data_IF_502114463850
#
_entry.id   IF_502114463850
#
_cell.length_a   1.000
_cell.length_b   1.000
_cell.length_c   1.000
_cell.angle_alpha   90.00
_cell.angle_beta   90.00
_cell.angle_gamma   90.00
#
_symmetry.space_group_name_H-M   'P 1'
#
loop_
_entity.id
_entity.type
_entity.pdbx_description
1 polymer ?
#
# COMPACT_ATOMS: atom_id res chain seq x y z
N UNK A 1 -24.19 10.24 3.95
CA UNK A 1 -24.01 8.79 4.14
C UNK A 1 -22.41 8.23 3.88
N UNK A 2 -21.99 8.27 4.88
CA UNK A 2 -20.20 7.97 4.55
C UNK A 2 -20.05 6.84 3.79
N UNK A 3 -18.76 6.90 3.21
CA UNK A 3 -19.09 5.77 1.81
C UNK A 3 -16.89 5.72 2.36
N UNK A 4 -16.95 4.47 2.64
CA UNK A 4 -15.35 3.68 3.18
C UNK A 4 -15.26 3.02 2.25
N UNK A 5 -13.73 3.25 1.10
CA UNK A 5 -12.88 2.35 0.20
C UNK A 5 -11.92 1.12 0.63
N UNK A 6 -12.43 -0.09 1.33
CA UNK A 6 -11.40 -0.84 2.05
C UNK A 6 -10.80 -1.65 1.00
N UNK A 7 -9.30 -2.23 1.28
CA UNK A 7 -8.44 -2.93 0.74
C UNK A 7 -8.12 -4.67 0.27
N UNK A 8 -9.04 -4.96 -0.87
CA UNK A 8 -8.56 -6.65 -0.60
C UNK A 8 -7.05 -6.44 -0.31
N UNK A 9 -7.33 -8.19 0.48
CA UNK A 9 -5.58 -8.56 0.47
C UNK A 9 -5.55 -8.61 2.65
N UNK A 10 -4.40 -8.11 2.02
CA UNK A 10 -3.56 -8.05 3.76
C UNK A 10 -3.79 -7.10 4.28
N UNK A 11 -4.61 -6.38 4.12
CA UNK A 11 -4.86 -5.49 5.08
C UNK A 11 -6.49 -5.10 5.57
N UNK A 12 -7.30 -5.71 4.99
CA UNK A 12 -9.11 -6.08 4.86
C UNK A 12 -9.11 -6.50 6.27
N UNK A 13 -8.35 -7.40 7.14
CA UNK A 13 -8.80 -7.45 8.72
C UNK A 13 -8.37 -6.77 9.88
N UNK A 14 -7.16 -5.97 9.33
CA UNK A 14 -6.78 -4.71 10.27
C UNK A 14 -8.04 -3.49 9.85
N UNK A 15 -7.84 -3.37 8.66
CA UNK A 15 -8.99 -2.06 8.28
C UNK A 15 -10.26 -2.51 8.98
N UNK A 16 -10.52 -3.63 9.23
CA UNK A 16 -12.33 -3.74 9.50
C UNK A 16 -12.05 -3.98 11.04
N UNK A 17 -11.09 -4.68 11.56
CA UNK A 17 -11.01 -4.19 13.27
C UNK A 17 -10.93 -2.70 13.58
N UNK A 18 -10.09 -1.72 12.65
CA UNK A 18 -9.55 -0.19 13.20
C UNK A 18 -11.29 0.16 13.15
N UNK A 19 -12.13 0.32 11.87
CA UNK A 19 -13.42 0.65 11.61
C UNK A 19 -14.32 -0.20 13.05
N UNK A 20 -13.92 -1.10 13.04
CA UNK A 20 -15.37 -1.45 14.13
C UNK A 20 -14.90 -0.94 15.19
N UNK A 21 -13.64 -0.76 15.98
CA UNK A 21 -13.69 -0.04 16.81
C UNK A 21 -14.06 1.38 17.40
N UNK A 22 -14.47 2.39 16.33
CA UNK A 22 -14.72 3.36 15.95
C UNK A 22 -16.72 3.35 15.66
N UNK A 23 -16.96 2.16 15.79
CA UNK A 23 -18.67 1.66 15.55
C UNK A 23 -19.04 1.17 14.56
N UNK A 24 -18.29 1.30 13.17
CA UNK A 24 -18.55 0.80 11.91
C UNK A 24 -17.78 -0.15 11.19
N UNK A 25 -18.96 -1.69 11.91
CA UNK A 25 -18.71 -2.76 11.82
C UNK A 25 -19.01 -2.84 9.76
N UNK A 26 -17.88 -3.91 9.53
CA UNK A 26 -17.94 -4.39 8.12
C UNK A 26 -17.40 -5.67 8.05
N UNK A 27 -17.62 -6.40 9.47
CA UNK A 27 -17.17 -7.63 9.32
C UNK A 27 -17.37 -8.81 8.43
N UNK A 28 -18.99 -8.46 7.43
CA UNK A 28 -19.41 -9.04 6.37
C UNK A 28 -18.43 -9.11 5.49
N UNK A 29 -17.29 -8.55 5.13
CA UNK A 29 -16.33 -8.46 4.27
C UNK A 29 -15.53 -9.87 4.55
N UNK A 30 -15.17 -10.31 5.39
CA UNK A 30 -14.39 -11.32 5.44
C UNK A 30 -15.08 -12.45 5.72
N UNK A 31 -16.67 -13.10 5.16
CA UNK A 31 -16.77 -14.12 5.03
C UNK A 31 -16.32 -14.29 3.64
N UNK A 32 -15.80 -15.42 3.68
CA UNK A 32 -14.90 -16.40 2.33
C UNK A 32 -16.17 -16.22 1.53
N UNK A 33 -17.38 -16.65 1.96
CA UNK A 33 -18.80 -17.10 1.32
C UNK A 33 -19.39 -15.78 0.18
N UNK A 34 -19.25 -14.61 1.03
CA UNK A 34 -20.18 -13.38 0.87
C UNK A 34 -18.86 -12.74 -0.32
N UNK A 35 -19.56 -12.51 -1.28
CA UNK A 35 -18.99 -12.56 -2.99
C UNK A 35 -19.26 -10.69 -2.88
N UNK A 36 -19.96 -9.69 -2.44
CA UNK A 36 -20.71 -8.73 -2.38
C UNK A 36 -19.16 -7.47 -2.94
N UNK A 37 -19.42 -6.34 -3.30
CA UNK A 37 -18.51 -5.40 -3.57
C UNK A 37 -18.46 -4.41 -2.25
N UNK A 38 -19.90 -4.17 -2.34
CA UNK A 38 -20.38 -3.38 -1.35
C UNK A 38 -21.15 -3.74 -0.09
N UNK A 39 -20.96 -3.35 0.93
CA UNK A 39 -21.97 -3.40 2.10
C UNK A 39 -22.47 -2.30 2.38
N UNK A 40 -23.48 -1.80 3.96
CA UNK A 40 -23.83 -1.43 4.75
C UNK A 40 -22.72 -1.73 6.39
N UNK A 41 -22.73 -1.25 6.88
CA UNK A 41 -22.17 -1.00 8.17
C UNK A 41 -22.84 -2.22 8.52
N UNK A 42 -23.64 -2.46 10.27
CA UNK A 42 -24.27 -3.20 10.96
C UNK A 42 -25.37 -1.68 11.46
N UNK A 43 -25.17 -0.85 11.43
CA UNK A 43 -25.94 0.32 12.27
C UNK A 43 -26.60 0.85 10.71
N UNK A 44 -26.13 0.87 9.74
CA UNK A 44 -26.63 1.37 8.37
C UNK A 44 -26.27 3.03 8.10
N UNK A 45 -25.10 3.45 9.00
CA UNK A 45 -24.39 4.51 8.87
C UNK A 45 -23.83 4.97 7.62
N UNK A 46 -23.08 3.73 7.36
CA UNK A 46 -21.95 4.07 6.76
C UNK A 46 -22.24 2.92 5.84
N UNK A 47 -21.21 3.16 4.33
CA UNK A 47 -21.06 2.11 3.10
C UNK A 47 -19.34 1.73 3.23
N UNK A 48 -19.34 0.74 2.58
CA UNK A 48 -17.90 0.02 2.78
C UNK A 48 -17.97 -0.47 1.52
N UNK A 49 -16.79 -0.54 0.62
CA UNK A 49 -16.34 -0.58 -1.06
C UNK A 49 -15.61 -1.43 -0.70
N UNK A 50 -15.56 -2.41 -0.81
CA UNK A 50 -14.57 -3.74 -1.36
C UNK A 50 -13.70 -3.61 -2.95
N UNK A 51 -12.24 -2.45 -2.43
CA UNK A 51 -11.73 -2.85 -4.05
C UNK A 51 -10.33 -3.11 -3.77
N UNK A 52 -9.68 -3.41 -5.03
CA UNK A 52 -8.13 -3.75 -4.88
C UNK A 52 -7.12 -2.66 -4.18
N UNK A 53 -6.41 -2.46 -3.36
CA UNK A 53 -5.37 -2.09 -2.81
C UNK A 53 -4.78 -0.72 -3.98
N UNK A 54 -4.32 -1.22 -4.37
CA UNK A 54 -4.37 0.27 -5.78
C UNK A 54 -5.08 0.93 -6.21
N UNK A 55 -6.59 0.31 -6.00
CA UNK A 55 -7.65 1.28 -6.41
C UNK A 55 -7.77 2.36 -5.41
N UNK A 56 -7.98 2.09 -4.21
CA UNK A 56 -8.18 2.54 -2.93
C UNK A 56 -8.49 4.20 -3.43
N UNK A 57 -7.22 4.34 -3.53
CA UNK A 57 -7.02 5.96 -4.25
C UNK A 57 -7.54 6.63 -4.81
N UNK A 58 -8.11 6.12 -5.84
CA UNK A 58 -8.92 6.05 -7.09
C UNK A 58 -10.44 6.37 -6.56
N UNK A 59 -10.82 5.78 -5.63
CA UNK A 59 -12.01 6.21 -5.38
C UNK A 59 -12.37 6.86 -4.74
N UNK A 60 -11.57 7.50 -3.94
CA UNK A 60 -11.00 8.46 -2.90
C UNK A 60 -11.02 9.84 -3.59
N UNK A 61 -10.02 9.86 -4.70
CA UNK A 61 -9.68 11.07 -5.31
C UNK A 61 -10.87 11.49 -6.42
N UNK A 62 -11.80 10.35 -6.90
CA UNK A 62 -12.78 10.79 -7.67
C UNK A 62 -14.25 11.04 -7.03
N UNK A 63 -13.84 11.13 -5.14
CA UNK A 63 -15.11 11.47 -4.76
C UNK A 63 -16.61 10.03 -4.95
N UNK A 64 -16.15 9.26 -4.93
CA UNK A 64 -17.08 7.99 -4.75
C UNK A 64 -16.70 7.35 -3.25
N UNK A 65 -15.66 7.74 -2.34
CA UNK A 65 -15.48 7.22 -1.29
C UNK A 65 -14.86 8.52 -0.78
N UNK A 66 -15.61 8.69 0.22
CA UNK A 66 -15.01 9.78 1.63
C UNK A 66 -13.68 10.14 2.62
N UNK A 67 -13.52 8.39 2.06
CA UNK A 67 -12.58 7.69 3.51
C UNK A 67 -11.84 6.54 1.78
N UNK A 68 -11.09 6.28 2.35
CA UNK A 68 -10.21 4.96 2.11
C UNK A 68 -9.01 4.34 3.05
N UNK A 69 -8.79 3.30 3.10
CA UNK A 69 -7.81 2.56 3.72
C UNK A 69 -6.67 2.22 2.75
N UNK A 70 -5.51 2.45 2.93
CA UNK A 70 -4.56 1.94 1.72
C UNK A 70 -2.67 2.43 2.44
N UNK A 71 -1.77 0.99 1.69
CA UNK A 71 -0.96 0.81 2.16
C UNK A 71 -0.04 2.53 1.46
N UNK A 72 1.18 3.09 2.32
CA UNK A 72 2.10 4.10 1.68
C UNK A 72 2.78 3.61 0.67
N UNK A 73 3.03 2.85 0.52
CA UNK A 73 3.45 1.77 -0.37
C UNK A 73 2.60 2.65 -2.06
N UNK A 74 1.35 2.33 -1.61
CA UNK A 74 0.57 2.63 -2.92
C UNK A 74 0.27 3.93 -3.25
N UNK A 75 0.45 4.98 -2.06
CA UNK A 75 0.58 6.39 -2.38
C UNK A 75 1.58 7.29 -2.63
N UNK A 76 3.19 6.37 -2.44
CA UNK A 76 4.26 6.39 -3.13
C UNK A 76 4.31 6.06 -4.26
N UNK A 77 3.45 5.26 -4.92
CA UNK A 77 3.20 4.86 -6.01
C UNK A 77 2.85 5.79 -6.80
N UNK A 78 1.54 5.88 -6.63
CA UNK A 78 0.10 6.34 -6.93
C UNK A 78 0.92 8.27 -7.00
N UNK A 79 1.09 8.71 -6.45
CA UNK A 79 1.04 10.02 -5.85
C UNK A 79 -0.69 10.56 -5.93
N UNK A 80 -1.37 9.99 -5.60
CA UNK A 80 -3.23 10.35 -6.00
C UNK A 80 -3.58 11.74 -5.20
N UNK A 81 -4.31 12.18 -5.69
CA UNK A 81 -4.77 13.61 -4.83
C UNK A 81 -5.45 13.40 -3.51
N UNK A 82 -5.28 13.08 -2.80
CA UNK A 82 -5.59 12.60 -1.71
C UNK A 82 -4.93 13.07 -0.21
N UNK A 83 -6.07 13.83 0.73
CA UNK A 83 -5.74 14.17 2.03
C UNK A 83 -5.10 12.90 2.91
N UNK A 84 -4.06 12.77 3.23
CA UNK A 84 -3.29 11.75 4.43
C UNK A 84 -4.19 11.65 5.94
N UNK A 85 -4.61 11.72 6.54
CA UNK A 85 -5.67 12.24 7.86
C UNK A 85 -4.91 11.40 8.94
N UNK A 86 -4.63 9.83 8.55
CA UNK A 86 -3.55 9.18 9.27
C UNK A 86 -2.85 7.91 9.26
N UNK A 87 -1.75 7.57 9.99
CA UNK A 87 -0.83 6.89 10.14
C UNK A 87 -1.89 5.65 11.08
N UNK A 88 -2.60 4.59 10.40
CA UNK A 88 -3.33 3.65 11.24
C UNK A 88 -2.04 2.63 11.69
N UNK A 89 -0.86 2.25 11.86
CA UNK A 89 -0.02 1.71 12.23
C UNK A 89 0.44 0.05 12.26
N UNK A 90 -0.59 -0.30 11.36
CA UNK A 90 -1.10 -1.74 11.04
C UNK A 90 0.03 -1.99 9.62
N UNK A 91 -0.29 -3.33 9.02
CA UNK A 91 0.28 -3.73 8.06
C UNK A 91 1.83 -3.27 7.60
N UNK A 92 2.78 -3.17 8.46
CA UNK A 92 4.20 -3.04 8.32
C UNK A 92 4.27 -3.91 7.17
N UNK A 93 5.11 -3.25 6.26
CA UNK A 93 6.52 -3.66 5.01
C UNK A 93 7.16 -2.66 5.12
N UNK A 94 8.06 -2.90 3.93
CA UNK A 94 8.81 -1.63 3.37
C UNK A 94 9.50 -2.43 1.99
N UNK A 95 9.37 -1.55 1.20
CA UNK A 95 9.69 -1.26 -0.56
C UNK A 95 11.18 -1.48 -0.07
N UNK A 96 11.87 -2.71 -0.86
CA UNK A 96 13.13 -3.15 -1.12
C UNK A 96 13.91 -3.63 -2.53
N UNK A 97 15.19 -3.24 -2.83
CA UNK A 97 16.14 -3.92 -3.17
C UNK A 97 16.39 -5.17 -3.25
N UNK A 98 16.37 -6.07 -4.29
CA UNK A 98 16.47 -7.68 -3.68
C UNK A 98 17.22 -8.26 -5.06
N UNK A 99 18.30 -8.86 -4.58
CA UNK A 99 18.98 -9.60 -5.61
C UNK A 99 19.19 -11.67 -5.41
N UNK A 100 19.17 -11.77 -6.01
CA UNK A 100 19.72 -13.13 -6.03
C UNK A 100 20.97 -13.75 -4.93
N UNK A 101 21.26 -14.33 -4.26
CA UNK A 101 22.12 -14.68 -3.06
C UNK A 101 23.08 -14.74 -3.82
N UNK A 102 23.30 -15.39 -4.91
CA UNK A 102 24.19 -16.05 -5.84
C UNK A 102 24.70 -14.85 -6.57
N UNK A 103 24.70 -14.03 -6.94
CA UNK A 103 24.81 -12.90 -7.35
C UNK A 103 25.74 -11.56 -6.94
N UNK A 104 26.61 -11.57 -7.92
CA UNK A 104 28.11 -10.37 -7.16
C UNK A 104 27.74 -8.99 -6.40
N UNK A 105 26.60 -8.77 -6.49
CA UNK A 105 25.50 -7.70 -5.86
C UNK A 105 25.63 -7.30 -4.63
N UNK A 106 26.05 -6.60 -4.08
CA UNK A 106 25.74 -6.24 -2.23
C UNK A 106 24.81 -4.78 -2.06
N UNK A 107 24.86 -3.79 -3.17
CA UNK A 107 24.52 -2.76 -2.84
C UNK A 107 23.72 -2.58 -4.64
N UNK A 108 22.84 -1.47 -4.22
CA UNK A 108 22.14 -0.52 -5.74
C UNK A 108 22.97 -0.65 -6.97
N UNK A 109 24.00 0.07 -6.24
CA UNK A 109 25.22 0.68 -7.12
C UNK A 109 26.05 -0.48 -7.92
N UNK A 110 25.80 -1.68 -7.63
CA UNK A 110 26.85 -2.50 -7.83
C UNK A 110 26.16 -3.08 -9.12
N UNK A 111 24.79 -2.61 -9.34
CA UNK A 111 23.77 -3.10 -10.71
C UNK A 111 24.89 -2.58 -12.00
N UNK A 112 24.46 -3.59 -13.04
CA UNK A 112 25.31 -3.19 -14.32
C UNK A 112 24.32 -1.97 -14.85
N UNK A 113 25.45 -0.50 -15.71
CA UNK A 113 24.60 0.07 -16.42
C UNK A 113 23.52 -0.35 -17.13
N UNK A 114 21.98 0.17 -17.38
CA UNK A 114 21.21 -0.58 -17.74
C UNK A 114 21.23 -1.60 -17.68
N UNK A 115 21.23 -2.07 -16.74
CA UNK A 115 20.77 -3.59 -15.37
C UNK A 115 19.11 -3.71 -15.50
N UNK A 116 18.64 -4.66 -15.63
CA UNK A 116 16.96 -4.91 -15.61
C UNK A 116 16.45 -4.84 -14.38
N UNK A 117 15.82 -4.13 -13.58
CA UNK A 117 14.64 -4.71 -12.34
C UNK A 117 13.78 -4.62 -12.19
N UNK A 118 12.77 -6.01 -12.23
CA UNK A 118 11.73 -6.41 -12.18
C UNK A 118 11.23 -5.70 -10.86
N UNK A 119 10.00 -4.86 -10.98
CA UNK A 119 9.18 -4.47 -10.10
C UNK A 119 7.56 -3.79 -10.81
N UNK A 120 6.74 -4.38 -9.44
CA UNK A 120 5.08 -3.92 -9.36
C UNK A 120 5.05 -2.56 -9.70
N UNK A 121 6.00 -1.83 -8.16
CA UNK A 121 6.47 -0.52 -8.05
C UNK A 121 7.23 0.62 -8.89
N UNK A 122 6.75 0.52 -10.12
CA UNK A 122 7.56 1.23 -11.77
C UNK A 122 7.78 2.50 -11.10
N UNK A 123 7.17 3.54 -9.89
CA UNK A 123 7.13 4.74 -10.04
C UNK A 123 8.58 4.83 -9.08
N UNK A 124 8.24 4.26 -7.88
CA UNK A 124 9.22 4.09 -6.81
C UNK A 124 10.72 3.53 -7.07
N UNK A 125 10.89 2.56 -8.00
CA UNK A 125 11.69 1.85 -8.34
C UNK A 125 12.52 2.86 -9.52
N UNK A 126 12.00 3.63 -10.06
CA UNK A 126 12.53 4.58 -11.25
C UNK A 126 13.13 5.56 -10.73
N UNK A 127 12.27 6.39 -10.05
CA UNK A 127 12.61 7.87 -8.57
C UNK A 127 13.93 7.13 -7.94
N UNK A 128 13.98 5.89 -7.17
CA UNK A 128 14.99 5.38 -6.13
C UNK A 128 16.42 5.24 -7.30
N UNK A 129 16.26 5.15 -8.69
CA UNK A 129 17.45 4.72 -9.36
C UNK A 129 18.02 5.88 -9.82
N UNK A 130 17.29 6.73 -10.26
CA UNK A 130 17.41 8.37 -10.65
C UNK A 130 17.97 8.89 -9.33
N UNK A 131 17.49 8.61 -8.24
CA UNK A 131 18.37 9.29 -7.06
C UNK A 131 19.82 9.40 -6.94
N UNK A 132 20.21 7.72 -7.57
CA UNK A 132 21.58 7.47 -7.69
C UNK A 132 21.96 7.31 -8.82
N UNK A 133 21.38 8.25 -9.42
CA UNK A 133 22.15 8.60 -11.07
C UNK A 133 22.49 7.20 -11.80
N UNK A 134 21.75 5.82 -11.15
CA UNK A 134 21.85 4.76 -11.78
C UNK A 134 21.18 4.52 -12.88
N UNK A 135 21.29 4.94 -14.34
CA UNK A 135 20.55 4.32 -15.38
C UNK A 135 20.15 2.67 -15.42
N UNK A 136 19.12 2.34 -14.69
CA UNK A 136 18.40 1.00 -14.78
C UNK A 136 17.29 1.14 -16.16
N UNK A 137 16.84 -0.18 -16.57
CA UNK A 137 15.57 -0.35 -17.13
C UNK A 137 14.66 -0.99 -16.20
N UNK A 138 13.20 -0.79 -15.74
CA UNK A 138 12.43 -0.93 -14.85
C UNK A 138 11.45 -1.69 -15.88
N UNK A 139 11.38 -3.04 -15.81
CA UNK A 139 10.93 -4.10 -15.97
C UNK A 139 9.37 -4.35 -15.34
N UNK A 140 7.90 -3.66 -15.83
CA UNK A 140 7.13 -3.68 -14.97
C UNK A 140 6.50 -5.34 -14.75
N UNK A 141 6.16 -5.87 -13.56
CA UNK A 141 5.75 -6.96 -13.70
C UNK A 141 4.51 -6.91 -12.64
N UNK A 142 3.11 -7.68 -12.63
CA UNK A 142 2.32 -7.52 -11.75
C UNK A 142 1.82 -8.63 -10.86
N UNK A 143 3.02 -9.31 -10.43
CA UNK A 143 3.01 -10.51 -9.51
C UNK A 143 4.27 -11.23 -9.94
N UNK A 144 4.52 -12.30 -8.70
CA UNK A 144 5.41 -12.74 -8.51
C UNK A 144 6.54 -12.04 -9.06
N UNK A 145 7.31 -11.13 -9.00
CA UNK A 145 8.10 -10.26 -9.43
C UNK A 145 9.83 -11.22 -9.00
N UNK A 146 9.67 -11.88 -8.02
CA UNK A 146 10.72 -12.97 -7.49
C UNK A 146 11.21 -13.56 -8.89
N UNK A 147 10.77 -14.00 -9.78
CA UNK A 147 10.82 -14.93 -11.10
C UNK A 147 11.76 -13.94 -12.03
N UNK A 148 12.00 -12.79 -12.22
CA UNK A 148 12.71 -11.99 -12.78
C UNK A 148 13.97 -12.18 -12.00
N UNK A 149 14.82 -12.18 -11.25
CA UNK A 149 16.02 -12.78 -11.10
C UNK A 149 16.26 -14.09 -11.62
N UNK A 150 15.41 -14.80 -10.69
CA UNK A 150 15.07 -16.30 -10.72
C UNK A 150 15.12 -17.23 -12.22
N UNK A 151 15.04 -16.28 -13.35
CA UNK A 151 14.70 -16.90 -15.10
C UNK A 151 16.45 -15.88 -15.43
N UNK A 152 16.57 -14.90 -14.98
CA UNK A 152 17.68 -14.23 -15.37
C UNK A 152 16.80 -13.28 -16.01
N UNK A 153 15.56 -12.57 -16.08
CA UNK A 153 15.43 -11.44 -17.21
C UNK A 153 15.57 -10.16 -16.18
N UNK A 154 15.63 -10.08 -14.90
CA UNK A 154 16.33 -8.63 -14.50
C UNK A 154 17.58 -9.43 -13.11
N UNK A 155 18.23 -8.39 -13.62
CA UNK A 155 19.48 -8.32 -12.29
C UNK A 155 19.14 -8.03 -10.49
N UNK A 156 17.44 -7.80 -10.77
CA UNK A 156 17.41 -7.33 -9.17
C UNK A 156 16.10 -7.39 -9.13
N UNK A 157 15.01 -6.85 -8.03
CA UNK A 157 13.98 -6.38 -8.34
C UNK A 157 13.55 -5.42 -7.30
N UNK A 158 12.45 -4.49 -7.34
CA UNK A 158 12.15 -3.89 -6.13
C UNK A 158 10.66 -4.04 -6.09
N UNK A 159 10.96 -4.72 -4.62
CA UNK A 159 9.30 -5.22 -4.13
C UNK A 159 8.91 -5.36 -2.59
N UNK A 160 7.59 -5.43 -1.99
CA UNK A 160 7.66 -5.23 -0.77
C UNK A 160 8.06 -6.79 -0.15
N UNK A 161 8.31 -6.27 1.08
CA UNK A 161 8.77 -7.08 1.70
C UNK A 161 8.31 -7.25 3.21
N UNK A 162 8.04 -7.84 3.79
CA UNK A 162 7.54 -7.83 5.34
C UNK A 162 8.03 -8.79 6.13
N UNK A 163 7.89 -10.09 5.57
CA UNK A 163 8.78 -11.03 6.64
C UNK A 163 10.16 -11.45 5.93
N UNK A 164 10.26 -10.97 4.39
CA UNK A 164 11.60 -11.58 3.93
C UNK A 164 11.63 -12.88 3.59
N UNK A 165 10.65 -13.67 4.54
CA UNK A 165 10.39 -14.76 4.04
C UNK A 165 10.18 -16.11 2.68
N UNK A 166 9.80 -14.99 1.61
CA UNK A 166 9.36 -15.33 -0.26
C UNK A 166 11.14 -14.99 -0.53
N UNK A 167 11.63 -14.04 -0.17
CA UNK A 167 12.78 -13.82 -0.83
C UNK A 167 13.60 -14.46 -0.55
N UNK A 168 13.69 -15.10 0.76
CA UNK A 168 14.51 -16.35 1.25
C UNK A 168 14.53 -17.74 1.03
N UNK A 169 12.95 -18.12 0.33
CA UNK A 169 12.84 -19.15 -0.28
C UNK A 169 12.96 -19.62 -1.52
N UNK A 170 13.12 -18.32 -2.44
CA UNK A 170 13.87 -17.89 -3.44
C UNK A 170 14.76 -17.83 -3.72
N UNK A 171 15.61 -18.28 -2.67
CA UNK A 171 16.71 -17.97 -3.42
C UNK A 171 17.65 -16.17 -3.78
N UNK A 172 16.83 -15.30 -2.97
CA UNK A 172 16.56 -13.75 -2.76
C UNK A 172 16.91 -13.30 -1.69
N UNK A 173 17.93 -12.72 -1.73
CA UNK A 173 18.30 -11.37 -0.90
C UNK A 173 18.28 -10.03 -0.34
N UNK A 174 18.16 -9.14 0.18
CA UNK A 174 17.42 -7.95 0.27
C UNK A 174 18.92 -7.25 0.35
N UNK A 175 19.44 -6.00 -0.76
CA UNK A 175 20.49 -5.68 -0.29
C UNK A 175 20.12 -4.02 -0.46
N UNK A 176 18.99 -3.21 -0.30
CA UNK A 176 18.64 -1.63 0.52
C UNK A 176 17.08 -1.87 0.69
N UNK A 177 16.89 -0.93 1.63
CA UNK A 177 15.29 -0.52 2.05
C UNK A 177 15.20 0.95 1.28
N UNK A 178 14.33 1.07 0.33
CA UNK A 178 13.76 1.75 -0.19
C UNK A 178 12.92 3.21 0.85
N UNK A 179 12.08 2.87 1.63
CA UNK A 179 11.13 3.47 2.65
C UNK A 179 10.31 2.33 3.69
N UNK A 180 9.57 2.56 4.62
CA UNK A 180 8.68 1.55 5.21
C UNK A 180 7.60 2.01 4.91
N UNK A 181 6.86 0.66 4.80
CA UNK A 181 5.19 1.24 4.84
C UNK A 181 3.91 1.09 5.67
N UNK A 182 3.17 1.38 6.27
CA UNK A 182 2.27 0.97 7.02
C UNK A 182 0.81 1.68 6.33
N UNK A 183 -0.24 0.78 6.66
CA UNK A 183 -1.51 1.44 6.34
C UNK A 183 -2.11 2.65 7.20
N UNK A 184 -2.27 3.42 5.57
CA UNK A 184 -3.20 5.19 5.91
C UNK A 184 -4.30 5.05 5.58
N UNK A 185 -4.71 5.96 6.66
CA UNK A 185 -6.19 6.86 6.27
C UNK A 185 -6.56 7.55 5.52
N UNK A 186 -6.83 7.64 4.20
CA UNK A 186 -7.24 8.86 3.56
C UNK A 186 -8.46 9.46 2.95
N UNK A 187 -8.63 10.61 2.77
CA UNK A 187 -9.64 11.33 3.00
C UNK A 187 -9.66 11.90 1.46
N UNK A 188 -11.00 12.34 0.85
CA UNK A 188 -11.03 13.36 -0.39
C UNK A 188 -10.94 14.87 0.43
N UNK A 189 -10.34 15.53 -0.07
CA UNK A 189 -9.88 16.43 0.28
C UNK A 189 -10.56 17.13 0.42
N UNK A 190 -11.78 18.00 -0.46
CA UNK A 190 -13.06 18.22 -0.50
C UNK A 190 -13.99 18.04 0.88
N UNK A 191 -14.31 16.83 0.41
CA UNK A 191 -14.77 16.72 1.81
C UNK A 191 -14.57 16.30 3.23
N UNK A 192 -13.52 16.48 3.08
CA UNK A 192 -12.50 16.12 4.44
C UNK A 192 -12.49 17.85 5.44
N UNK A 193 -12.26 19.02 4.08
CA UNK A 193 -12.14 20.13 4.60
C UNK A 193 -13.73 20.38 5.41
N UNK A 194 -15.01 20.42 4.42
CA UNK A 194 -16.10 20.65 4.68
C UNK A 194 -16.82 20.08 5.67
N UNK A 195 -16.01 18.73 6.42
CA UNK A 195 -16.69 17.80 7.37
C UNK A 195 -17.94 17.67 6.95
N UNK A 196 -17.79 17.10 5.95
CA UNK A 196 -19.22 16.11 5.39
C UNK A 196 -19.50 14.86 6.02
N UNK A 197 -20.69 14.98 6.59
CA UNK A 197 -21.03 13.18 7.17
C UNK A 197 -20.15 13.22 8.41
N UNK A 198 -19.84 14.02 9.03
CA UNK A 198 -19.18 13.97 10.26
C UNK A 198 -17.99 13.22 10.44
N UNK A 199 -16.77 13.60 9.62
CA UNK A 199 -15.98 12.73 8.87
C UNK A 199 -14.87 13.48 9.73
N UNK A 200 -14.66 14.49 10.54
CA UNK A 200 -13.64 15.02 11.47
C UNK A 200 -14.05 13.94 12.70
N UNK A 201 -15.22 13.33 13.29
CA UNK A 201 -15.17 12.49 14.53
C UNK A 201 -14.56 11.55 14.57
N UNK A 202 -14.92 10.97 13.47
CA UNK A 202 -14.51 9.37 12.77
C UNK A 202 -13.05 9.72 12.98
N UNK A 203 -12.55 10.12 11.90
CA UNK A 203 -10.85 10.84 11.87
C UNK A 203 -10.45 11.16 13.22
N UNK A 204 -10.80 11.67 14.07
CA UNK A 204 -10.36 12.17 15.23
C UNK A 204 -10.00 10.93 16.28
N UNK A 205 -11.40 10.11 15.89
CA UNK A 205 -11.36 8.88 17.06
C UNK A 205 -10.18 7.61 16.33
N UNK A 206 -10.32 7.74 15.05
CA UNK A 206 -9.09 6.66 14.95
C UNK A 206 -8.36 7.32 14.94
N UNK A 207 -7.54 8.51 14.91
CA UNK A 207 -6.17 9.22 15.53
C UNK A 207 -5.80 8.84 16.39
N UNK A 208 -7.02 9.01 17.68
CA UNK A 208 -6.73 8.92 19.02
C UNK A 208 -6.18 7.22 19.13
N UNK A 209 -6.57 6.31 18.43
CA UNK A 209 -6.12 4.87 18.33
C UNK A 209 -4.60 4.34 17.92
N UNK A 210 -4.34 5.24 17.32
CA UNK A 210 -2.88 5.25 16.41
C UNK A 210 -1.97 6.19 16.25
N UNK A 211 -0.65 5.86 16.02
CA UNK A 211 0.22 6.41 15.86
C UNK A 211 0.47 7.96 15.48
N UNK A 212 0.75 9.04 15.74
CA UNK A 212 0.37 10.68 14.93
C UNK A 212 1.27 10.41 13.70
N UNK A 213 0.85 11.01 12.07
CA UNK A 213 1.39 10.93 11.44
C UNK A 213 2.78 11.68 12.02
N UNK A 214 3.73 11.66 11.13
CA UNK A 214 5.45 12.58 11.82
C UNK A 214 5.18 14.14 11.13
N UNK A 215 5.20 14.86 11.37
CA UNK A 215 4.57 16.46 11.06
C UNK A 215 5.74 16.75 9.92
N UNK A 216 5.59 16.81 8.90
CA UNK A 216 6.63 16.57 7.93
C UNK A 216 6.72 18.68 7.65
#
# INVERSE_FOLDING_TARGET
>A
MLTIALPKGALLKDSIRSLKAVGLDFSGFLDSSNRQLQMLDETGTARGLLVRALDVPVYVEYGQAQLGIVGYDVLREKHPNVAQVADLGFGGCRLSVAVKASSPYRSPIDLPIHGRVASKFVTCARDYFRSLDLPVEIVPLYGSVELGPITGMSEAIVDLVSTGRTLKENGLIEIEVLFESTARLVAHPLSYRLNHDGLDEIVKELRSRCNPLPVS
#
